data_IF_725416465478
#
_entry.id   IF_725416465478
#
_cell.length_a   1.000
_cell.length_b   1.000
_cell.length_c   1.000
_cell.angle_alpha   90.00
_cell.angle_beta   90.00
_cell.angle_gamma   90.00
#
_symmetry.space_group_name_H-M   'P 1'
#
loop_
_entity.id
_entity.type
_entity.pdbx_description
1 polymer ?
#
# COMPACT_ATOMS: atom_id res chain seq x y z
N UNK A 1 11.88 -29.46 1.65
CA UNK A 1 11.47 -27.89 0.99
C UNK A 1 12.15 -27.20 0.05
N UNK A 2 11.30 -26.68 -1.24
CA UNK A 2 12.41 -26.13 -1.56
C UNK A 2 11.89 -24.58 -0.82
N UNK A 3 13.58 -24.18 -0.78
CA UNK A 3 13.35 -22.68 -0.22
C UNK A 3 13.50 -21.85 -1.30
N UNK A 4 12.34 -20.20 -1.09
CA UNK A 4 12.15 -19.62 -1.93
C UNK A 4 12.96 -17.63 -1.36
N UNK A 5 13.44 -17.29 -2.19
CA UNK A 5 13.84 -16.36 -1.60
C UNK A 5 13.81 -14.68 -2.25
N UNK A 6 13.18 -13.98 -1.39
CA UNK A 6 12.89 -12.44 -2.03
C UNK A 6 14.50 -11.77 -3.02
N UNK A 7 14.46 -12.10 -4.08
CA UNK A 7 15.69 -11.56 -5.09
C UNK A 7 15.97 -10.68 -5.03
N UNK A 8 14.97 -9.64 -5.07
CA UNK A 8 15.03 -8.14 -5.26
C UNK A 8 13.46 -7.68 -4.45
N UNK A 9 13.72 -6.08 -4.06
CA UNK A 9 12.09 -5.54 -3.73
C UNK A 9 12.61 -4.01 -4.40
N UNK A 10 11.37 -3.32 -4.57
CA UNK A 10 11.07 -2.05 -5.02
C UNK A 10 9.88 -1.24 -4.71
N UNK A 11 9.71 0.23 -4.75
CA UNK A 11 8.64 0.97 -4.04
C UNK A 11 8.68 2.29 -4.52
N UNK A 12 7.76 2.69 -4.87
CA UNK A 12 7.64 4.17 -5.63
C UNK A 12 7.70 4.59 -4.13
N UNK A 13 7.68 6.01 -4.51
CA UNK A 13 7.63 7.15 -3.22
C UNK A 13 6.02 7.38 -2.91
N UNK A 14 6.14 7.71 -1.58
CA UNK A 14 4.77 6.95 -0.62
C UNK A 14 4.08 8.79 -1.25
N UNK A 15 3.28 8.52 -2.06
CA UNK A 15 2.19 10.11 -2.38
C UNK A 15 1.54 10.14 -1.58
N UNK A 16 1.17 11.70 -1.30
CA UNK A 16 0.36 11.89 -0.14
C UNK A 16 -1.37 12.39 -0.91
N UNK A 17 -2.43 12.10 -0.21
CA UNK A 17 -3.93 12.32 -0.98
C UNK A 17 -4.03 13.74 -1.51
N UNK A 18 -4.88 13.32 -2.99
CA UNK A 18 -4.41 14.38 -3.94
C UNK A 18 -2.98 15.22 -4.47
N UNK A 19 -1.78 14.24 -4.09
CA UNK A 19 -0.67 15.08 -4.20
C UNK A 19 -0.10 14.93 -5.31
N UNK A 20 1.78 14.36 -5.89
CA UNK A 20 1.99 14.10 -7.32
C UNK A 20 1.04 12.99 -7.63
N UNK A 21 0.86 12.08 -7.49
CA UNK A 21 0.17 10.90 -7.94
C UNK A 21 -1.20 10.67 -8.15
N UNK A 22 -1.92 12.09 -7.74
CA UNK A 22 -3.45 12.48 -7.48
C UNK A 22 -3.79 11.75 -8.57
N UNK A 23 -3.37 12.21 -10.28
CA UNK A 23 -4.35 11.39 -11.29
C UNK A 23 -3.24 10.32 -12.07
N UNK A 24 -2.56 9.62 -11.50
CA UNK A 24 -2.12 8.44 -11.79
C UNK A 24 -2.61 7.02 -11.12
N UNK A 25 -3.18 6.36 -11.88
CA UNK A 25 -3.72 4.83 -11.69
C UNK A 25 -3.16 4.01 -10.96
N UNK A 26 -3.49 3.50 -10.15
CA UNK A 26 -2.67 2.33 -9.08
C UNK A 26 -1.80 1.45 -9.95
N UNK A 27 -2.44 0.97 -11.21
CA UNK A 27 -1.78 0.21 -12.06
C UNK A 27 -0.47 0.86 -12.90
N UNK A 28 -0.10 1.83 -13.06
CA UNK A 28 1.13 2.81 -13.23
C UNK A 28 1.86 2.72 -12.22
N UNK A 29 1.60 3.18 -11.54
CA UNK A 29 2.67 3.12 -9.89
C UNK A 29 3.02 1.30 -10.59
N UNK A 30 2.16 0.48 -10.47
CA UNK A 30 2.81 -0.72 -10.05
C UNK A 30 3.40 -1.45 -11.05
N UNK A 31 3.54 -1.01 -12.39
CA UNK A 31 4.35 -1.01 -13.24
C UNK A 31 5.89 -0.44 -13.35
N UNK A 32 6.21 0.60 -12.74
CA UNK A 32 7.23 1.49 -12.49
C UNK A 32 7.84 0.38 -11.00
N UNK A 33 7.07 -0.30 -9.93
CA UNK A 33 7.32 -0.83 -8.76
C UNK A 33 8.01 -2.39 -9.66
N UNK A 34 7.49 -2.82 -10.55
CA UNK A 34 7.84 -4.41 -11.17
C UNK A 34 9.15 -3.99 -11.85
N UNK A 35 9.30 -3.05 -12.58
CA UNK A 35 10.21 -2.74 -13.32
C UNK A 35 11.80 -2.49 -13.06
N UNK A 36 11.60 -1.74 -12.02
CA UNK A 36 12.79 -1.32 -10.98
C UNK A 36 12.88 -2.76 -10.02
N UNK A 37 12.15 -3.58 -9.44
CA UNK A 37 12.47 -4.64 -9.05
C UNK A 37 13.02 -6.21 -9.63
N UNK A 38 12.55 -6.07 -10.99
CA UNK A 38 13.32 -7.13 -12.17
C UNK A 38 14.57 -6.58 -12.41
N UNK A 39 15.01 -5.33 -12.20
CA UNK A 39 15.79 -4.12 -13.26
C UNK A 39 17.22 -5.25 -11.58
N UNK A 40 16.89 -4.56 -10.28
CA UNK A 40 17.69 -4.72 -9.56
C UNK A 40 17.74 -6.29 -8.98
N UNK A 41 16.95 -7.25 -9.57
CA UNK A 41 16.79 -8.91 -9.29
C UNK A 41 18.10 -8.87 -10.46
N UNK A 42 17.96 -8.47 -11.71
CA UNK A 42 19.10 -9.14 -12.90
C UNK A 42 17.82 -10.26 -13.57
N UNK A 43 16.85 -10.21 -13.44
CA UNK A 43 15.38 -10.93 -13.83
C UNK A 43 15.26 -10.94 -15.00
N UNK A 44 15.60 -10.97 -16.11
CA UNK A 44 14.44 -10.94 -17.04
C UNK A 44 13.32 -11.26 -17.42
N UNK A 45 12.17 -9.71 -17.92
CA UNK A 45 11.05 -9.84 -18.39
C UNK A 45 10.38 -11.21 -18.25
N UNK A 46 10.86 -11.62 -19.62
CA UNK A 46 10.53 -13.20 -19.89
C UNK A 46 10.40 -14.31 -18.91
N UNK A 47 11.36 -14.26 -18.30
CA UNK A 47 11.20 -15.51 -17.24
C UNK A 47 10.08 -15.25 -16.21
N UNK A 48 9.82 -14.12 -16.31
CA UNK A 48 8.14 -14.40 -15.02
C UNK A 48 7.60 -15.07 -15.35
N UNK A 49 7.18 -15.93 -14.38
CA UNK A 49 6.19 -16.57 -14.53
C UNK A 49 4.38 -16.62 -14.05
N UNK A 50 4.37 -15.79 -13.39
CA UNK A 50 3.43 -15.04 -12.40
C UNK A 50 3.59 -13.88 -12.31
N UNK A 51 2.40 -12.59 -11.54
CA UNK A 51 2.54 -11.47 -11.07
C UNK A 51 1.10 -11.17 -10.19
N UNK A 52 1.36 -11.77 -8.65
CA UNK A 52 0.50 -11.12 -7.83
C UNK A 52 0.45 -9.67 -7.26
N UNK A 53 -0.63 -8.88 -7.45
CA UNK A 53 -0.63 -7.80 -6.91
C UNK A 53 -1.97 -7.49 -6.01
N UNK A 54 -1.63 -7.16 -4.85
CA UNK A 54 -2.95 -6.63 -3.76
C UNK A 54 -3.10 -5.34 -4.33
N UNK A 55 -4.52 -5.35 -4.30
CA UNK A 55 -5.21 -3.95 -4.40
C UNK A 55 -6.57 -3.63 -3.82
N UNK A 56 -7.41 -2.84 -2.92
CA UNK A 56 -8.17 -3.12 -2.31
C UNK A 56 -9.12 -2.00 -3.10
N UNK A 57 -8.91 -0.77 -3.66
CA UNK A 57 -9.72 0.32 -4.10
C UNK A 57 -9.30 0.07 -6.09
N UNK A 58 -10.53 -0.95 -6.30
CA UNK A 58 -10.45 -1.28 -8.04
C UNK A 58 -11.56 -0.53 -8.54
N UNK A 59 -12.89 -0.38 -8.34
CA UNK A 59 -13.68 0.05 -9.17
C UNK A 59 -13.51 1.24 -10.20
N UNK A 60 -13.56 1.15 -11.46
CA UNK A 60 -13.85 2.26 -12.42
C UNK A 60 -12.29 2.10 -13.01
N UNK A 61 -11.06 1.18 -12.02
CA UNK A 61 -9.71 0.69 -12.71
C UNK A 61 -9.65 0.09 -13.75
N UNK A 62 -11.20 -0.44 -14.52
CA UNK A 62 -10.45 -1.25 -15.87
C UNK A 62 -10.54 -2.89 -15.18
N UNK A 63 -10.06 -3.80 -15.98
CA UNK A 63 -10.56 -4.72 -16.18
C UNK A 63 -8.84 -5.17 -15.36
N UNK A 64 -8.84 -6.42 -14.18
CA UNK A 64 -7.80 -6.62 -13.76
C UNK A 64 -6.84 -5.93 -13.39
N UNK A 65 -6.55 -4.73 -12.56
CA UNK A 65 -5.49 -3.74 -12.42
C UNK A 65 -3.78 -4.28 -11.86
N UNK A 66 -3.84 -5.62 -11.63
CA UNK A 66 -2.63 -6.11 -11.46
C UNK A 66 -2.31 -6.88 -13.08
N UNK A 67 -2.82 -7.31 -13.54
CA UNK A 67 -2.47 -7.88 -15.02
C UNK A 67 -1.90 -6.26 -15.96
N UNK A 68 -3.02 -5.00 -15.90
CA UNK A 68 -2.73 -3.42 -16.47
C UNK A 68 -1.60 -3.51 -15.93
N UNK A 69 -0.49 -3.70 -14.44
CA UNK A 69 0.71 -3.03 -14.86
C UNK A 69 1.82 -4.12 -15.12
N UNK A 70 1.41 -5.80 -14.82
CA UNK A 70 2.24 -6.52 -15.66
C UNK A 70 2.19 -6.26 -17.41
N UNK A 71 1.38 -6.10 -17.98
CA UNK A 71 1.61 -5.54 -19.06
C UNK A 71 2.36 -4.31 -19.72
N UNK A 72 2.23 -3.46 -18.58
CA UNK A 72 2.69 -2.14 -18.58
C UNK A 72 3.78 -2.12 -18.28
N UNK A 73 4.59 -2.74 -17.39
CA UNK A 73 6.06 -3.00 -16.89
C UNK A 73 6.06 -3.79 -18.29
N UNK A 74 6.05 -4.68 -19.32
CA UNK A 74 6.24 -4.80 -20.54
C UNK A 74 6.74 -6.55 -19.97
N UNK A 75 6.09 -7.02 -19.08
CA UNK A 75 6.02 -8.66 -18.94
C UNK A 75 5.15 -9.53 -20.12
N UNK A 76 5.48 -10.53 -20.20
CA UNK A 76 5.04 -11.61 -21.15
C UNK A 76 3.20 -11.40 -21.04
N UNK A 77 2.90 -11.87 -22.02
CA UNK A 77 1.13 -11.81 -22.30
C UNK A 77 0.78 -12.89 -21.88
N UNK A 78 1.68 -14.11 -21.91
CA UNK A 78 1.03 -15.91 -21.72
C UNK A 78 1.76 -16.24 -20.37
N UNK A 79 2.13 -14.88 -19.42
CA UNK A 79 2.39 -15.01 -18.21
C UNK A 79 0.71 -15.11 -17.47
N UNK A 80 0.61 -15.49 -16.06
CA UNK A 80 -0.43 -14.96 -15.36
C UNK A 80 -0.33 -14.07 -15.14
N UNK A 81 -1.44 -13.10 -14.77
CA UNK A 81 -1.10 -11.76 -13.73
C UNK A 81 -2.90 -11.69 -13.04
N UNK A 82 -3.33 -11.36 -11.53
CA UNK A 82 -4.30 -11.62 -11.11
C UNK A 82 -3.80 -10.47 -9.87
N UNK A 83 -4.80 -10.21 -9.32
CA UNK A 83 -4.97 -9.36 -7.99
C UNK A 83 -5.92 -10.30 -6.87
N UNK A 84 -5.30 -9.76 -5.37
CA UNK A 84 -6.17 -10.02 -4.43
C UNK A 84 -6.01 -8.93 -3.54
N UNK A 85 -7.51 -9.26 -2.52
CA UNK A 85 -7.95 -8.19 -1.86
C UNK A 85 -8.40 -8.77 -0.42
N UNK A 86 -7.25 -8.85 0.36
CA UNK A 86 -7.56 -9.32 1.94
C UNK A 86 -7.16 -7.99 2.63
N UNK A 87 -7.63 -6.86 2.08
CA UNK A 87 -7.89 -5.23 2.89
C UNK A 87 -6.31 -4.95 2.70
N UNK A 88 -6.02 -3.96 3.85
CA UNK A 88 -4.68 -3.63 4.21
C UNK A 88 -3.40 -5.05 3.98
N UNK A 89 -4.23 -6.26 4.33
CA UNK A 89 -2.90 -7.29 3.75
C UNK A 89 -2.43 -7.81 3.06
N UNK A 90 -3.28 -7.45 1.75
CA UNK A 90 -3.42 -7.99 0.64
C UNK A 90 -2.00 -7.91 0.00
N UNK A 91 -1.08 -6.79 -0.04
CA UNK A 91 0.46 -6.81 -0.33
C UNK A 91 1.31 -8.38 0.21
N UNK A 92 1.16 -8.43 1.77
CA UNK A 92 1.71 -9.20 2.24
C UNK A 92 1.35 -10.75 1.58
N UNK A 93 0.16 -10.93 1.37
CA UNK A 93 -0.79 -11.92 1.21
C UNK A 93 -0.29 -12.24 0.16
N UNK A 94 -0.11 -11.44 -0.98
CA UNK A 94 0.25 -11.65 -2.76
C UNK A 94 1.68 -12.62 -2.40
N UNK A 95 2.80 -12.07 -1.69
CA UNK A 95 3.92 -12.16 -1.18
C UNK A 95 4.09 -14.02 -0.89
N UNK A 96 3.17 -14.03 0.05
CA UNK A 96 2.69 -15.52 0.79
C UNK A 96 2.61 -16.23 0.13
N UNK A 97 1.71 -16.05 -1.40
CA UNK A 97 0.62 -16.42 -2.63
C UNK A 97 2.01 -16.81 -3.42
N UNK A 98 2.81 -15.88 -3.64
CA UNK A 98 4.03 -16.68 -4.93
C UNK A 98 4.63 -16.77 -4.01
N UNK A 99 5.36 -17.15 -2.61
CA UNK A 99 6.12 -18.23 -2.46
C UNK A 99 5.36 -19.52 -2.23
N UNK A 100 4.21 -19.69 -1.90
CA UNK A 100 3.33 -21.07 -2.04
C UNK A 100 3.35 -21.75 -3.51
N UNK A 101 3.03 -21.06 -4.62
CA UNK A 101 3.23 -21.02 -5.83
C UNK A 101 4.30 -21.62 -6.11
N UNK A 102 5.72 -20.38 -5.80
CA UNK A 102 6.59 -21.43 -6.38
C UNK A 102 7.55 -22.58 -5.03
N UNK A 103 6.88 -22.70 -4.18
CA UNK A 103 7.50 -24.55 -3.28
C UNK A 103 6.61 -25.36 -4.15
N UNK A 104 5.37 -25.14 -4.50
CA UNK A 104 4.51 -26.10 -5.22
C UNK A 104 4.81 -26.36 -6.70
N UNK A 105 5.55 -25.91 -7.46
CA UNK A 105 5.85 -25.82 -8.53
C UNK A 105 5.44 -25.42 -9.51
N UNK A 106 4.23 -24.31 -9.20
CA UNK A 106 3.10 -23.70 -10.45
C UNK A 106 3.53 -22.82 -11.20
N UNK A 107 5.02 -22.02 -10.06
CA UNK A 107 5.24 -20.92 -10.96
C UNK A 107 7.39 -21.27 -10.74
N UNK A 108 8.17 -20.39 -11.13
CA UNK A 108 9.58 -20.60 -10.99
C UNK A 108 10.36 -19.06 -10.62
N UNK A 109 9.54 -18.30 -11.20
CA UNK A 109 9.69 -16.56 -10.47
C UNK A 109 8.54 -15.85 -10.55
N UNK A 110 8.14 -15.15 -9.33
CA UNK A 110 6.76 -14.47 -9.08
C UNK A 110 7.07 -13.29 -8.94
N UNK A 111 6.69 -12.16 -9.55
CA UNK A 111 6.35 -10.63 -9.09
C UNK A 111 5.20 -10.45 -8.04
N UNK A 112 5.93 -10.26 -7.08
CA UNK A 112 4.24 -9.98 -5.85
C UNK A 112 4.64 -8.89 -4.98
N UNK A 113 3.62 -8.34 -4.65
CA UNK A 113 3.33 -6.70 -3.70
C UNK A 113 1.79 -6.11 -3.80
N UNK A 114 1.96 -5.12 -3.60
CA UNK A 114 0.56 -4.09 -3.68
C UNK A 114 1.10 -2.55 -4.76
N UNK A 115 -0.62 -2.65 -4.70
CA UNK A 115 -0.56 -1.22 -5.74
C UNK A 115 -2.04 -0.66 -4.89
N UNK A 116 -1.40 0.69 -4.89
CA UNK A 116 -3.44 1.31 -4.84
C UNK A 116 -2.68 2.82 -5.11
N UNK A 117 -4.22 3.39 -5.77
CA UNK A 117 -4.28 5.08 -5.53
C UNK A 117 -5.68 5.10 -4.94
N UNK A 118 -5.43 6.32 -3.85
CA UNK A 118 -6.31 6.11 -2.63
C UNK A 118 -7.20 8.00 -3.52
N UNK A 119 -6.35 8.74 -4.13
CA UNK A 119 -6.80 9.75 -4.75
C UNK A 119 -7.31 9.68 -5.81
N UNK A 120 -7.32 8.32 -6.41
CA UNK A 120 -8.57 8.37 -8.00
C UNK A 120 -9.77 6.94 -7.34
N UNK A 121 -9.65 7.07 -6.00
CA UNK A 121 -11.13 6.51 -5.42
C UNK A 121 -12.24 6.87 -6.47
N UNK A 122 -12.85 6.08 -6.53
CA UNK A 122 -14.68 6.74 -7.41
C UNK A 122 -14.82 6.93 -6.33
N UNK A 123 -16.29 7.97 -6.95
CA UNK A 123 -17.70 7.81 -6.35
C UNK A 123 -18.94 7.01 -7.04
N UNK A 124 -19.14 6.08 -6.47
CA UNK A 124 -20.27 5.08 -7.12
C UNK A 124 -21.38 5.20 -6.91
N UNK A 125 -22.44 5.20 -7.52
CA UNK A 125 -23.87 4.46 -7.39
C UNK A 125 -24.55 3.66 -7.95
N UNK A 126 -25.64 3.04 -7.15
CA UNK A 126 -26.32 2.12 -8.05
C UNK A 126 -27.19 2.50 -8.67
N UNK A 127 -27.06 2.53 -10.28
CA UNK A 127 -27.98 3.16 -11.05
C UNK A 127 -28.50 2.15 -12.20
N UNK A 128 -28.72 0.98 -12.18
CA UNK A 128 -28.93 0.06 -13.42
C UNK A 128 -30.67 0.01 -13.72
N UNK A 129 -31.50 0.05 -12.33
CA UNK A 129 -32.52 -0.30 -12.52
C UNK A 129 -33.35 1.61 -12.33
N UNK A 130 -32.19 2.62 -12.79
CA UNK A 130 -32.80 4.28 -12.89
C UNK A 130 -32.69 4.82 -11.79
N UNK A 131 -33.16 5.93 -11.47
CA UNK A 131 -33.78 7.22 -10.78
C UNK A 131 -35.13 7.39 -11.34
N UNK A 132 -36.03 7.23 -10.32
CA UNK A 132 -37.18 7.80 -10.94
C UNK A 132 -37.33 9.06 -10.69
N UNK A 133 -37.57 9.52 -9.70
CA UNK A 133 -37.67 10.52 -8.78
C UNK A 133 -36.72 10.86 -7.47
N UNK A 134 -36.70 12.38 -7.05
CA UNK A 134 -35.56 12.40 -5.85
C UNK A 134 -34.30 12.75 -6.08
N UNK A 135 -33.21 12.75 -5.12
CA UNK A 135 -32.07 13.11 -5.15
C UNK A 135 -31.33 11.60 -5.78
N UNK A 136 -30.22 11.87 -6.27
CA UNK A 136 -29.26 10.65 -6.64
C UNK A 136 -27.98 10.91 -5.48
N UNK A 137 -27.90 9.59 -4.94
CA UNK A 137 -26.46 9.77 -3.58
C UNK A 137 -25.22 8.43 -4.28
N UNK A 138 -24.28 9.31 -4.13
CA UNK A 138 -22.96 8.92 -4.75
C UNK A 138 -22.51 7.95 -3.21
N UNK A 139 -21.83 7.03 -3.38
CA UNK A 139 -20.84 6.57 -2.23
C UNK A 139 -19.46 6.50 -2.86
N UNK A 140 -18.67 7.23 -1.17
CA UNK A 140 -17.29 7.01 -1.45
C UNK A 140 -16.42 5.54 -1.57
N UNK A 141 -16.51 5.01 -2.48
CA UNK A 141 -15.64 3.82 -2.90
C UNK A 141 -14.41 3.54 -1.89
N UNK A 142 -13.68 5.04 -1.51
CA UNK A 142 -12.35 4.70 -0.19
C UNK A 142 -13.00 4.29 1.14
N UNK A 143 -13.83 4.92 1.38
CA UNK A 143 -14.61 4.95 2.41
C UNK A 143 -15.10 3.67 2.73
N UNK A 144 -16.11 3.27 1.40
CA UNK A 144 -16.95 2.57 1.95
C UNK A 144 -16.36 0.93 1.54
N UNK A 145 -15.25 0.52 0.74
CA UNK A 145 -14.57 -0.59 0.77
C UNK A 145 -13.73 -0.32 1.48
N UNK A 146 -12.83 0.46 1.62
CA UNK A 146 -11.42 0.51 2.12
C UNK A 146 -11.00 0.73 3.45
N UNK A 147 -12.24 1.60 4.17
CA UNK A 147 -12.16 2.22 5.56
C UNK A 147 -13.58 1.99 6.30
N UNK A 148 -14.42 1.41 5.94
CA UNK A 148 -15.36 1.36 6.74
C UNK A 148 -16.06 0.01 6.72
N UNK A 149 -15.67 -0.52 8.87
CA UNK A 149 -15.96 -1.53 8.96
C UNK A 149 -17.72 -2.57 8.52
N UNK A 150 -17.88 -3.31 7.39
CA UNK A 150 -18.81 -3.53 6.97
C UNK A 150 -20.13 -4.33 7.76
N UNK A 151 -19.34 -5.06 9.30
CA UNK A 151 -19.86 -5.78 10.19
C UNK A 151 -20.64 -5.00 10.95
N UNK A 152 -19.83 -3.90 11.87
CA UNK A 152 -19.94 -3.09 13.07
C UNK A 152 -20.55 -1.72 12.11
N UNK A 153 -20.90 -1.23 11.12
CA UNK A 153 -21.27 -0.25 10.62
C UNK A 153 -20.50 1.28 10.77
N UNK A 154 -19.29 1.02 11.24
CA UNK A 154 -18.35 2.67 11.38
C UNK A 154 -17.25 2.32 10.85
N UNK A 155 -16.50 3.52 10.70
CA UNK A 155 -14.91 3.98 9.77
C UNK A 155 -13.88 3.16 10.93
N UNK A 156 -12.95 3.11 10.57
CA UNK A 156 -11.85 2.65 10.99
C UNK A 156 -11.12 3.54 12.29
N UNK A 157 -11.60 4.76 12.19
CA UNK A 157 -11.01 5.49 12.93
C UNK A 157 -11.85 4.91 14.57
N UNK A 158 -12.66 4.80 14.40
CA UNK A 158 -13.92 4.31 14.95
C UNK A 158 -13.27 2.88 15.56
N UNK A 159 -12.83 2.61 14.88
CA UNK A 159 -12.12 0.96 15.64
C UNK A 159 -10.97 1.09 15.95
N UNK A 160 -10.18 2.25 16.13
CA UNK A 160 -8.71 2.57 16.88
C UNK A 160 -9.00 3.57 17.59
N UNK A 161 -10.41 4.35 17.61
CA UNK A 161 -11.06 4.74 19.38
C UNK A 161 -11.39 3.38 20.09
N UNK A 162 -12.03 2.43 20.14
CA UNK A 162 -12.53 0.82 20.69
C UNK A 162 -11.13 0.33 20.98
N UNK A 163 -10.14 0.49 19.99
CA UNK A 163 -8.40 -0.19 20.45
C UNK A 163 -8.17 0.77 21.46
N UNK A 164 -8.13 2.08 21.78
CA UNK A 164 -7.45 2.67 22.75
C UNK A 164 -8.51 2.60 23.55
N UNK A 165 -9.52 2.94 23.95
CA UNK A 165 -10.17 2.66 25.10
C UNK A 165 -10.16 1.43 25.75
N UNK A 166 -10.25 -0.25 25.05
CA UNK A 166 -10.48 -1.23 25.65
C UNK A 166 -8.70 -1.59 25.97
N UNK A 167 -7.77 -1.04 25.43
CA UNK A 167 -6.70 -0.90 25.79
C UNK A 167 -5.94 0.09 26.96
N UNK A 168 -6.95 1.10 27.22
CA UNK A 168 -6.32 2.41 27.95
C UNK A 168 -5.19 2.78 27.28
N UNK A 169 -5.09 3.35 25.90
CA UNK A 169 -4.07 3.77 25.41
C UNK A 169 -4.54 5.42 25.47
N UNK A 170 -3.56 6.05 25.82
CA UNK A 170 -4.17 7.34 26.01
C UNK A 170 -3.88 8.66 24.84
N UNK A 171 -4.51 9.70 24.67
CA UNK A 171 -4.01 10.77 23.68
C UNK A 171 -2.56 11.00 23.34
N UNK A 172 -2.01 11.15 24.72
CA UNK A 172 -0.31 11.41 24.64
C UNK A 172 0.62 10.41 24.26
N UNK A 173 -0.19 9.04 24.75
CA UNK A 173 0.85 7.83 24.00
C UNK A 173 0.59 7.88 22.72
N UNK A 174 -0.64 8.26 21.91
CA UNK A 174 -0.75 7.97 20.73
C UNK A 174 -0.37 9.06 19.98
N UNK A 175 -0.09 10.32 20.29
CA UNK A 175 0.70 11.28 19.75
C UNK A 175 2.22 11.31 20.03
N UNK A 176 2.56 10.63 21.04
CA UNK A 176 4.12 10.56 21.25
C UNK A 176 4.71 9.67 20.36
N UNK A 177 4.02 8.24 20.20
CA UNK A 177 4.06 7.27 19.21
C UNK A 177 4.12 7.75 17.80
N UNK A 178 3.07 8.29 17.27
CA UNK A 178 3.08 9.11 16.01
C UNK A 178 4.77 10.13 15.53
N UNK A 179 4.22 11.07 16.87
CA UNK A 179 5.45 11.81 16.68
C UNK A 179 7.17 11.14 16.72
N UNK A 180 7.02 10.49 17.45
CA UNK A 180 8.13 9.55 17.04
C UNK A 180 8.30 8.73 15.46
N UNK A 181 7.51 8.24 14.82
CA UNK A 181 7.45 7.53 13.61
C UNK A 181 7.89 8.80 12.89
N UNK A 182 7.12 9.81 12.95
CA UNK A 182 7.54 10.91 11.88
C UNK A 182 8.80 11.31 11.48
N UNK A 183 9.34 11.43 13.29
CA UNK A 183 10.72 11.93 12.97
C UNK A 183 11.86 11.12 12.75
N UNK A 184 11.32 9.83 13.20
CA UNK A 184 12.47 8.28 12.33
C UNK A 184 12.65 8.70 10.90
N UNK A 185 11.16 8.87 10.09
CA UNK A 185 11.07 9.21 8.82
C UNK A 185 11.90 10.27 8.48
N UNK A 186 11.93 11.22 8.47
CA UNK A 186 12.40 12.29 8.32
C UNK A 186 13.72 12.43 8.86
N UNK A 187 14.64 11.54 9.68
CA UNK A 187 15.79 11.28 9.85
C UNK A 187 16.42 10.45 8.82
N UNK A 188 15.24 9.13 8.33
CA UNK A 188 15.96 8.17 7.70
C UNK A 188 16.10 8.84 6.18
N UNK A 189 15.19 9.57 5.63
CA UNK A 189 14.58 10.29 4.48
C UNK A 189 15.82 11.03 4.41
N UNK A 190 16.28 11.84 5.44
CA UNK A 190 17.64 13.28 5.29
C UNK A 190 19.05 12.43 5.10
N UNK A 191 19.06 11.44 5.88
CA UNK A 191 20.16 10.45 5.64
C UNK A 191 20.40 9.55 4.44
N UNK A 192 18.99 9.68 3.09
CA UNK A 192 19.50 8.61 2.28
C UNK A 192 19.13 7.64 2.06
N UNK A 193 18.24 7.17 3.20
CA UNK A 193 17.95 5.88 3.55
C UNK A 193 17.09 4.51 2.77
N UNK A 194 16.36 5.65 1.79
CA UNK A 194 15.28 5.08 1.44
C UNK A 194 15.55 5.22 -0.32
N UNK A 195 16.99 5.50 -0.62
CA UNK A 195 17.29 6.14 -2.04
C UNK A 195 17.09 4.24 -2.95
N UNK A 196 17.54 3.00 -2.13
CA UNK A 196 18.11 2.27 -2.66
C UNK A 196 16.96 1.61 -3.05
N UNK A 197 15.56 1.70 -2.19
CA UNK A 197 14.30 1.19 -2.12
C UNK A 197 13.25 1.77 -3.16
N UNK A 198 13.48 2.94 -3.32
CA UNK A 198 12.45 4.01 -4.08
C UNK A 198 13.15 3.96 -5.43
N UNK A 199 11.89 3.75 -6.41
CA UNK A 199 12.29 3.93 -7.94
C UNK A 199 11.08 5.20 -8.15
N UNK A 200 12.47 6.08 -8.83
CA UNK A 200 11.57 7.34 -9.18
C UNK A 200 10.59 7.46 -10.12
N UNK A 201 8.99 8.23 -9.93
CA UNK A 201 8.23 7.96 -10.72
C UNK A 201 8.13 9.10 -11.90
N UNK A 202 7.93 9.46 -13.01
CA UNK A 202 7.53 10.36 -13.45
C UNK A 202 6.26 10.59 -14.00
N UNK A 203 5.94 11.84 -13.35
CA UNK A 203 4.07 12.05 -14.01
C UNK A 203 4.22 12.98 -14.38
N UNK A 204 3.45 12.92 -15.88
CA UNK A 204 3.30 14.12 -16.79
C UNK A 204 2.02 14.53 -16.56
N UNK A 205 1.97 16.33 -17.04
CA UNK A 205 1.62 17.35 -16.99
C UNK A 205 1.37 17.91 -18.16
N UNK A 206 0.50 18.78 -18.08
CA UNK A 206 -0.17 19.35 -19.58
C UNK A 206 1.28 20.52 -19.61
N UNK A 207 2.19 20.52 -19.37
CA UNK A 207 3.38 21.73 -19.02
C UNK A 207 4.61 21.00 -19.10
N UNK A 208 4.74 19.72 -19.17
CA UNK A 208 5.95 19.14 -19.19
C UNK A 208 6.12 17.47 -18.13
N UNK A 209 6.91 17.28 -17.55
CA UNK A 209 7.06 16.34 -16.79
C UNK A 209 7.67 16.07 -15.60
N UNK A 210 7.52 15.63 -14.31
CA UNK A 210 7.97 16.09 -13.19
C UNK A 210 8.36 14.33 -12.54
N UNK A 211 9.61 14.33 -12.23
CA UNK A 211 10.25 13.04 -11.23
C UNK A 211 10.09 13.02 -10.03
N UNK A 212 9.18 12.58 -9.68
CA UNK A 212 9.15 12.06 -7.67
C UNK A 212 9.87 11.29 -7.23
N UNK A 213 10.76 11.39 -6.58
CA UNK A 213 11.80 10.90 -5.85
C UNK A 213 12.06 10.59 -4.48
N UNK A 214 10.81 11.42 -3.98
CA UNK A 214 11.01 11.34 -2.31
C UNK A 214 9.25 11.00 -1.43
N UNK A 215 9.47 10.51 -0.63
CA UNK A 215 7.96 10.45 0.29
C UNK A 215 7.35 11.64 0.26
N UNK A 216 6.30 11.99 0.23
CA UNK A 216 5.47 13.17 0.35
C UNK A 216 4.93 13.16 1.58
N UNK A 217 4.82 11.77 2.19
CA UNK A 217 3.54 11.89 3.76
C UNK A 217 4.56 12.32 4.77
N UNK A 218 5.79 11.93 5.27
CA UNK A 218 6.71 12.32 5.95
C UNK A 218 6.65 13.63 6.34
N UNK A 219 6.08 14.37 7.69
CA UNK A 219 5.77 15.44 8.13
C UNK A 219 7.42 16.00 9.01
N UNK A 220 7.53 17.01 8.02
CA UNK A 220 9.14 17.43 8.31
C UNK A 220 8.91 18.63 9.55
N UNK A 221 9.61 18.34 10.64
CA UNK A 221 9.51 19.26 11.29
C UNK A 221 8.47 19.02 12.44
N UNK A 222 7.53 18.29 12.46
CA UNK A 222 6.61 17.85 13.36
C UNK A 222 6.76 17.89 15.07
N UNK A 223 5.95 18.38 15.70
CA UNK A 223 6.54 18.39 16.92
C UNK A 223 4.87 18.34 18.56
N UNK A 224 5.43 17.63 19.28
CA UNK A 224 4.32 17.31 20.56
C UNK A 224 3.21 18.20 20.62
N UNK A 225 3.70 19.59 20.35
CA UNK A 225 2.69 20.93 20.66
C UNK A 225 1.97 20.84 19.49
N UNK A 226 2.00 20.62 18.09
CA UNK A 226 1.43 20.47 17.10
C UNK A 226 0.85 19.83 17.14
N UNK A 227 0.80 18.49 17.53
CA UNK A 227 0.11 17.06 17.57
C UNK A 227 -1.55 17.09 18.43
N UNK A 228 -0.86 17.80 19.56
CA UNK A 228 -1.87 18.25 21.00
C UNK A 228 -2.90 19.12 20.39
N UNK A 229 -2.61 19.70 19.49
CA UNK A 229 -3.81 20.83 18.86
C UNK A 229 -4.66 20.54 18.03
N UNK A 230 -4.50 19.20 17.43
CA UNK A 230 -5.65 18.68 16.57
C UNK A 230 -6.62 18.30 17.55
N UNK A 231 -7.79 18.29 16.56
CA UNK A 231 -9.23 18.05 17.20
C UNK A 231 -9.14 16.54 16.90
N UNK A 232 -9.65 15.39 17.85
CA UNK A 232 -10.19 14.29 17.35
C UNK A 232 -10.98 14.19 16.32
N UNK A 233 -10.78 13.00 15.39
CA UNK A 233 -11.99 12.63 14.13
C UNK A 233 -12.77 12.16 14.13
N UNK A 234 -12.66 11.21 14.78
CA UNK A 234 -14.03 10.04 15.22
C UNK A 234 -15.19 10.08 16.12
N UNK A 235 -14.31 11.00 16.97
CA UNK A 235 -15.54 11.01 17.95
C UNK A 235 -15.38 12.23 18.97
N UNK A 236 -16.48 12.47 19.50
CA UNK A 236 -16.04 14.12 20.20
C UNK A 236 -15.17 14.32 20.98
N UNK A 237 -15.24 13.06 22.11
CA UNK A 237 -14.66 12.88 23.24
C UNK A 237 -13.36 12.11 22.90
N UNK A 238 -12.89 11.34 21.43
CA UNK A 238 -11.71 10.34 21.06
C UNK A 238 -10.73 11.28 21.12
N UNK A 239 -9.75 9.92 20.99
CA UNK A 239 -8.06 10.36 21.53
C UNK A 239 -7.85 10.15 19.53
N UNK A 240 -7.88 9.50 18.70
CA UNK A 240 -7.15 9.91 17.48
C UNK A 240 -7.62 11.05 16.76
N UNK A 241 -6.81 11.24 15.82
CA UNK A 241 -6.81 12.75 15.42
C UNK A 241 -5.64 12.47 13.47
N UNK A 242 -5.80 13.95 12.99
CA UNK A 242 -5.31 13.47 11.66
C UNK A 242 -3.91 13.72 11.29
N UNK A 243 -3.27 13.82 12.84
CA UNK A 243 -1.51 13.50 13.63
C UNK A 243 -1.54 12.20 14.00
N UNK A 244 -1.90 11.74 14.11
CA UNK A 244 -1.90 10.12 15.38
C UNK A 244 -2.51 9.10 14.17
N UNK A 245 -3.66 9.07 13.31
CA UNK A 245 -3.79 7.91 12.48
C UNK A 245 -3.04 8.07 11.23
N UNK A 246 -3.47 7.26 10.60
CA UNK A 246 -2.69 6.58 9.13
C UNK A 246 -3.36 7.35 8.22
N UNK A 247 -2.39 7.51 7.06
CA UNK A 247 -2.43 8.64 6.10
C UNK A 247 -3.56 7.86 5.02
N UNK A 248 -3.68 8.53 4.15
CA UNK A 248 -4.71 8.48 2.86
C UNK A 248 -3.91 8.67 1.85
N UNK A 249 -2.67 7.56 1.00
CA UNK A 249 -1.44 7.76 -0.19
C UNK A 249 -1.52 6.95 -0.66
N UNK A 250 -1.12 7.35 -2.11
CA UNK A 250 -0.67 6.29 -3.80
C UNK A 250 0.49 5.95 -3.76
N UNK A 251 0.58 4.82 -4.13
CA UNK A 251 2.01 4.26 -4.23
C UNK A 251 1.97 2.44 -4.67
N UNK A 252 2.99 2.20 -4.57
CA UNK A 252 2.64 0.65 -5.08
C UNK A 252 4.73 -0.06 -4.64
N UNK A 253 4.66 -1.38 -4.42
CA UNK A 253 5.54 -2.26 -3.91
C UNK A 253 5.41 -3.11 -4.18
N UNK A 254 6.78 -3.88 -4.55
CA UNK A 254 6.71 -5.27 -4.91
C UNK A 254 8.18 -5.97 -4.43
N UNK A 255 7.76 -7.45 -4.78
CA UNK A 255 9.35 -8.00 -4.68
C UNK A 255 8.97 -8.99 -5.41
N UNK A 256 10.42 -9.55 -6.13
CA UNK A 256 10.94 -10.77 -6.89
C UNK A 256 10.99 -11.90 -6.40
N UNK A 257 10.18 -13.08 -6.53
CA UNK A 257 10.19 -13.97 -5.66
C UNK A 257 10.80 -14.98 -6.50
N UNK A 258 11.94 -16.34 -6.37
CA UNK A 258 12.36 -16.98 -6.75
C UNK A 258 13.13 -18.18 -6.00
N UNK A 259 13.64 -19.49 -6.70
CA UNK A 259 13.90 -20.82 -5.73
C UNK A 259 14.94 -19.90 -5.72
N UNK A 260 15.46 -20.43 -4.26
CA UNK A 260 17.11 -20.33 -3.98
C UNK A 260 18.02 -21.42 -4.52
N UNK A 261 17.79 -21.77 -5.75
CA UNK A 261 18.91 -22.67 -6.38
C UNK A 261 20.09 -21.68 -6.97
N UNK A 262 21.44 -21.53 -6.77
CA UNK A 262 22.23 -20.73 -6.74
C UNK A 262 22.50 -19.15 -6.73
N UNK A 263 21.49 -18.43 -6.02
CA UNK A 263 21.53 -17.38 -5.58
C UNK A 263 21.57 -16.72 -4.69
N UNK A 264 23.49 -16.10 -4.60
CA UNK A 264 23.49 -15.79 -3.10
C UNK A 264 22.54 -14.65 -2.78
N UNK A 265 21.88 -14.69 -1.95
CA UNK A 265 21.14 -13.08 -0.79
C UNK A 265 21.88 -11.83 -1.51
N UNK A 266 21.76 -10.97 -2.36
CA UNK A 266 21.96 -9.63 -2.31
C UNK A 266 21.63 -8.75 -1.26
N UNK A 267 20.67 -9.31 -0.47
CA UNK A 267 20.50 -8.33 0.79
C UNK A 267 20.58 -9.17 1.78
N UNK A 268 21.12 -8.93 2.94
CA UNK A 268 21.21 -8.82 4.56
C UNK A 268 19.59 -8.82 4.81
N UNK A 269 18.36 -9.78 5.04
CA UNK A 269 17.32 -8.91 5.48
C UNK A 269 17.54 -8.07 6.68
N UNK A 270 17.63 -6.49 6.68
CA UNK A 270 17.64 -5.91 7.25
C UNK A 270 15.96 -5.74 7.77
N UNK A 271 15.35 -6.01 8.56
CA UNK A 271 14.29 -5.70 8.79
C UNK A 271 12.87 -4.57 8.10
N UNK A 272 13.97 -3.47 7.22
CA UNK A 272 13.44 -1.86 7.08
C UNK A 272 11.93 -2.30 5.49
N UNK A 273 11.98 -3.57 4.77
CA UNK A 273 11.18 -3.37 3.34
C UNK A 273 9.17 -3.65 3.73
N UNK A 274 9.33 -4.45 4.98
CA UNK A 274 8.09 -4.77 5.26
C UNK A 274 6.99 -3.74 5.57
N UNK A 275 7.81 -2.79 6.07
CA UNK A 275 7.28 -2.09 7.00
C UNK A 275 6.14 -1.24 6.13
N UNK A 276 6.34 -0.84 4.97
CA UNK A 276 6.08 0.53 4.27
C UNK A 276 4.74 0.45 3.00
N UNK A 277 4.94 -0.78 3.29
CA UNK A 277 2.94 -1.13 2.63
C UNK A 277 2.10 -1.21 3.61
N UNK A 278 1.87 -0.51 4.59
CA UNK A 278 0.94 -0.68 6.08
C UNK A 278 2.05 0.10 6.71
N UNK A 279 1.94 1.00 6.52
CA UNK A 279 1.92 2.42 7.51
C UNK A 279 0.63 2.66 8.00
N UNK A 280 0.22 1.58 8.91
CA UNK A 280 -0.48 1.11 9.90
C UNK A 280 0.12 0.45 11.32
N UNK A 281 0.38 0.86 12.27
CA UNK A 281 0.95 -0.06 13.34
C UNK A 281 0.32 -1.17 13.47
N UNK A 282 0.76 -2.46 13.66
CA UNK A 282 -0.03 -4.18 13.95
C UNK A 282 0.16 -3.64 15.46
N UNK A 283 -1.04 -2.57 15.87
CA UNK A 283 -0.89 -3.57 17.34
C UNK A 283 -2.08 -4.46 17.16
N UNK A 284 -1.85 -5.76 16.89
CA UNK A 284 -2.17 -6.99 16.61
C UNK A 284 -2.34 -7.48 18.03
N UNK A 285 -2.33 -7.81 19.46
CA UNK A 285 -2.35 -8.87 20.04
C UNK A 285 -2.99 -10.25 19.61
N UNK A 286 -1.81 -11.58 19.61
CA UNK A 286 -2.15 -12.49 19.21
C UNK A 286 -4.17 -12.76 19.75
N UNK A 287 -4.72 -13.72 18.54
CA UNK A 287 -6.28 -14.22 18.66
C UNK A 287 -6.71 -13.89 19.82
N UNK A 288 -7.98 -13.47 19.30
CA UNK A 288 -9.45 -13.14 19.73
C UNK A 288 -9.97 -14.79 19.65
N UNK A 289 -10.48 -15.46 20.43
CA UNK A 289 -11.29 -16.13 20.91
C UNK A 289 -12.35 -16.43 19.81
N UNK A 290 -12.59 -17.29 19.05
CA UNK A 290 -13.92 -17.21 17.92
C UNK A 290 -15.38 -17.15 18.99
N UNK A 291 -16.18 -16.09 19.05
CA UNK A 291 -17.22 -16.03 19.66
C UNK A 291 -18.32 -16.02 17.93
#
# INVERSE_FOLDING_TARGET
MTNVVIASAARTPVGSFNGSFANMPAHALGAVAIEAALERAGVSKEDVSETILGQVLTAGQGQNPARQAHINAGLPIEAAAWGINQVCGSGLRAVALGAQHIQLGDSAIVVAGGQESMSLSTHVAHLRAGQKMGDMKFIDSMIKDGLWDAFNGYHMGTTAENVAEKWQISREQQDEFALASQNKAEAAQKAGKFKDEIAPVTVKHRKGETVVEDDEYIRHGATIEGMQKLRPAFSKEGSVTAGNASGINDGAAVTVLMRAKGVTPRFSASSALISTVTAAPSLMPEALPAV
#
